data_IF_567380926126
#
_entry.id   IF_567380926126
#
_cell.length_a   1.000
_cell.length_b   1.000
_cell.length_c   1.000
_cell.angle_alpha   90.00
_cell.angle_beta   90.00
_cell.angle_gamma   90.00
#
_symmetry.space_group_name_H-M   'P 1'
#
loop_
_entity.id
_entity.type
_entity.pdbx_description
1 polymer ?
#
# COMPACT_ATOMS: atom_id res chain seq x y z
N UNK A 1 66.51 48.61 -7.65
CA UNK A 1 65.12 49.92 -7.58
C UNK A 1 64.22 49.52 -5.88
N UNK A 2 64.07 50.28 -5.61
CA UNK A 2 63.76 50.46 -3.94
C UNK A 2 62.56 51.36 -3.67
N UNK A 3 61.33 51.33 -3.36
CA UNK A 3 60.35 52.24 -2.74
C UNK A 3 58.97 50.93 -2.08
N UNK A 4 58.75 50.56 -0.81
CA UNK A 4 59.30 51.42 0.56
C UNK A 4 57.94 52.39 0.83
N UNK A 5 56.82 52.39 1.07
CA UNK A 5 56.58 52.27 2.15
C UNK A 5 54.95 52.18 2.31
N UNK A 6 54.34 52.13 3.71
CA UNK A 6 53.56 51.75 4.35
C UNK A 6 53.40 52.82 5.18
N UNK A 7 52.39 52.67 6.27
CA UNK A 7 51.09 53.14 6.31
C UNK A 7 50.34 54.99 7.03
N UNK A 8 49.39 55.00 7.03
CA UNK A 8 48.78 55.69 8.35
C UNK A 8 47.50 55.77 8.03
N UNK A 9 47.09 55.98 9.37
CA UNK A 9 45.66 55.80 10.18
C UNK A 9 44.90 57.07 9.92
N UNK A 10 43.45 56.77 10.21
CA UNK A 10 42.80 57.37 11.57
C UNK A 10 40.99 56.67 11.54
N UNK A 11 40.90 56.50 12.37
CA UNK A 11 39.55 56.82 13.47
C UNK A 11 38.85 58.18 12.69
N UNK A 12 37.81 58.25 13.14
CA UNK A 12 36.78 57.51 14.06
C UNK A 12 35.36 58.26 13.93
N UNK A 13 34.08 58.25 14.71
CA UNK A 13 33.15 58.80 15.12
C UNK A 13 32.13 58.68 14.14
N UNK A 14 30.76 58.90 14.02
CA UNK A 14 29.81 58.79 15.22
C UNK A 14 28.21 58.68 14.94
N UNK A 15 27.29 58.50 15.90
CA UNK A 15 25.92 58.34 15.89
C UNK A 15 25.12 57.29 15.85
N UNK A 16 24.70 55.96 16.50
CA UNK A 16 23.84 55.51 16.86
C UNK A 16 22.29 56.45 17.65
N UNK A 17 21.03 56.64 16.74
CA UNK A 17 20.18 56.47 17.79
C UNK A 17 19.29 55.58 17.50
N UNK A 18 18.63 55.23 18.84
CA UNK A 18 17.65 53.88 19.18
C UNK A 18 16.30 54.62 18.50
N UNK A 19 15.62 53.73 18.52
CA UNK A 19 14.01 53.27 19.45
C UNK A 19 13.54 51.83 19.37
N UNK A 20 13.11 51.45 20.41
CA UNK A 20 12.40 49.78 20.35
C UNK A 20 11.09 50.01 20.57
N UNK A 21 9.71 49.44 20.42
CA UNK A 21 9.43 48.36 21.21
C UNK A 21 8.18 47.68 21.05
N UNK A 22 7.81 46.74 21.44
CA UNK A 22 8.22 45.54 22.05
C UNK A 22 7.55 44.17 22.14
N UNK A 23 7.77 43.18 22.72
CA UNK A 23 7.08 42.05 22.42
C UNK A 23 7.37 40.73 22.98
N UNK A 24 8.20 40.82 23.99
CA UNK A 24 8.38 39.38 24.92
C UNK A 24 7.84 39.31 26.32
N UNK A 25 6.81 39.10 26.65
CA UNK A 25 6.22 38.54 27.88
C UNK A 25 5.08 38.27 28.08
N UNK A 26 4.83 36.72 28.12
CA UNK A 26 3.52 36.25 28.59
C UNK A 26 3.23 34.57 28.74
N UNK A 27 4.71 34.11 29.22
CA UNK A 27 4.25 32.73 29.90
C UNK A 27 3.86 32.27 31.08
N UNK A 28 2.67 32.02 31.20
CA UNK A 28 1.11 31.82 31.86
C UNK A 28 0.79 30.22 31.98
N UNK A 29 1.21 29.76 32.98
CA UNK A 29 0.19 28.76 33.60
C UNK A 29 -0.57 27.44 33.06
N UNK A 30 0.26 26.17 32.76
CA UNK A 30 -0.78 24.98 33.20
C UNK A 30 -2.14 25.23 32.42
N UNK A 31 -2.45 24.04 31.53
CA UNK A 31 -3.68 23.59 31.25
C UNK A 31 -3.95 21.87 30.77
N UNK A 32 -4.02 20.91 31.68
CA UNK A 32 -4.08 20.18 31.86
C UNK A 32 -5.35 19.36 30.82
N UNK A 33 -5.90 18.60 29.49
CA UNK A 33 -6.49 17.34 29.70
C UNK A 33 -7.84 18.19 30.15
N UNK A 34 -8.63 18.50 28.72
CA UNK A 34 -9.67 18.16 28.29
C UNK A 34 -10.14 18.44 26.68
N UNK A 35 -10.08 17.54 25.88
CA UNK A 35 -10.35 17.55 24.48
C UNK A 35 -11.90 17.82 23.96
N UNK A 36 -12.00 18.89 24.17
CA UNK A 36 -13.58 19.09 23.82
C UNK A 36 -14.72 18.27 23.54
N UNK A 37 -15.74 17.79 24.34
CA UNK A 37 -16.20 17.14 23.76
C UNK A 37 -17.23 17.45 22.61
N UNK A 38 -17.43 18.63 22.17
CA UNK A 38 -18.03 19.15 21.00
C UNK A 38 -16.69 18.81 19.76
N UNK A 39 -15.67 18.96 19.51
CA UNK A 39 -15.09 18.56 18.66
C UNK A 39 -14.93 16.92 18.84
N UNK A 40 -14.71 15.87 19.72
CA UNK A 40 -14.82 15.05 19.76
C UNK A 40 -16.31 14.27 19.50
N UNK A 41 -17.50 14.85 19.47
CA UNK A 41 -18.80 14.62 19.05
C UNK A 41 -18.62 14.68 17.34
N UNK A 42 -18.08 16.16 17.10
CA UNK A 42 -17.85 16.85 15.42
C UNK A 42 -16.96 15.62 14.68
N UNK A 43 -16.60 14.65 15.14
CA UNK A 43 -15.25 13.61 14.09
C UNK A 43 -16.21 12.52 14.70
N UNK A 44 -16.96 12.11 15.63
CA UNK A 44 -18.02 10.80 15.49
C UNK A 44 -19.42 10.78 14.74
N UNK A 45 -19.17 12.69 14.11
CA UNK A 45 -20.66 12.51 13.14
C UNK A 45 -19.73 12.67 11.39
N UNK A 46 -18.86 13.31 11.13
CA UNK A 46 -18.34 13.36 10.25
C UNK A 46 -17.79 12.19 9.40
N UNK A 47 -17.37 11.27 10.42
CA UNK A 47 -16.79 9.49 10.22
C UNK A 47 -18.46 8.79 9.55
N UNK A 48 -19.48 8.89 10.58
CA UNK A 48 -20.55 8.12 10.03
C UNK A 48 -21.14 8.75 8.57
N UNK A 49 -21.18 10.05 8.75
CA UNK A 49 -21.33 10.79 6.90
C UNK A 49 -20.04 10.44 6.06
N UNK A 50 -19.10 10.03 5.94
CA UNK A 50 -18.17 9.12 5.67
C UNK A 50 -18.51 7.96 5.24
N UNK A 51 -18.80 7.10 6.69
CA UNK A 51 -19.13 6.06 6.62
C UNK A 51 -20.60 5.83 5.54
N UNK A 52 -21.73 6.52 5.57
CA UNK A 52 -22.86 6.56 4.78
C UNK A 52 -22.62 6.95 3.20
N UNK A 53 -21.81 7.50 2.83
CA UNK A 53 -20.93 7.58 1.91
C UNK A 53 -20.30 7.20 1.22
N UNK A 54 -19.82 5.88 2.04
CA UNK A 54 -19.04 4.91 1.24
C UNK A 54 -19.94 3.54 1.31
N UNK A 55 -21.19 3.80 2.10
CA UNK A 55 -22.58 2.50 2.11
C UNK A 55 -22.94 3.02 0.79
N UNK A 56 -23.49 4.61 0.05
CA UNK A 56 -24.26 4.36 -0.77
C UNK A 56 -23.19 4.73 -2.31
N UNK A 57 -22.38 4.07 -2.30
CA UNK A 57 -21.19 4.09 -3.60
C UNK A 57 -21.04 5.86 -3.83
N UNK A 58 -21.01 7.07 -3.27
CA UNK A 58 -21.18 8.42 -3.21
C UNK A 58 -19.47 8.74 -3.19
N UNK A 59 -19.00 7.91 -2.79
CA UNK A 59 -16.76 8.46 -2.40
C UNK A 59 -16.37 6.79 -2.55
N UNK A 60 -15.42 6.98 -3.27
CA UNK A 60 -14.51 5.80 -3.21
C UNK A 60 -13.99 5.41 -1.89
N UNK A 61 -13.44 4.22 -1.81
CA UNK A 61 -12.39 3.39 -0.84
C UNK A 61 -11.36 4.55 -0.18
N UNK A 62 -10.32 5.22 -1.62
CA UNK A 62 -9.81 5.86 -1.32
C UNK A 62 -10.02 6.80 -0.89
N UNK A 63 -10.56 7.44 -1.44
CA UNK A 63 -11.32 8.84 -0.86
C UNK A 63 -12.04 8.91 0.58
N UNK A 64 -12.95 7.96 0.89
CA UNK A 64 -13.12 7.60 2.08
C UNK A 64 -11.95 7.51 3.27
N UNK A 65 -10.73 6.79 2.92
CA UNK A 65 -9.47 6.64 3.97
C UNK A 65 -8.86 7.89 4.15
N UNK A 66 -8.77 8.46 2.53
CA UNK A 66 -7.69 10.12 2.55
C UNK A 66 -8.31 10.88 3.75
N UNK A 67 -9.91 10.69 3.41
CA UNK A 67 -10.83 12.26 4.32
C UNK A 67 -10.83 11.60 5.92
N UNK A 68 -10.95 10.11 6.34
CA UNK A 68 -10.96 9.54 7.41
C UNK A 68 -9.63 10.03 8.17
N UNK A 69 -8.47 9.91 7.23
CA UNK A 69 -6.92 10.49 7.93
C UNK A 69 -7.42 11.99 8.04
N UNK A 70 -7.63 12.83 7.58
CA UNK A 70 -7.58 14.00 7.60
C UNK A 70 -8.73 14.37 8.82
N UNK A 71 -9.97 13.61 9.46
CA UNK A 71 -10.58 14.11 10.63
C UNK A 71 -9.94 13.52 11.68
N UNK A 72 -9.11 12.11 11.51
CA UNK A 72 -7.91 12.02 12.65
C UNK A 72 -6.88 13.24 12.74
N UNK A 73 -6.39 13.35 11.84
CA UNK A 73 -5.53 14.63 12.06
C UNK A 73 -5.80 15.64 12.54
N UNK A 74 -7.43 16.33 12.90
CA UNK A 74 -7.71 17.21 13.11
C UNK A 74 -8.00 18.32 11.75
N UNK A 75 -7.62 18.26 10.91
CA UNK A 75 -7.59 19.06 9.38
C UNK A 75 -9.26 18.83 8.97
N UNK A 76 -10.34 18.60 9.82
CA UNK A 76 -11.76 18.64 8.99
C UNK A 76 -12.03 20.17 8.38
N UNK A 77 -11.38 21.00 8.98
CA UNK A 77 -11.84 22.64 8.05
C UNK A 77 -11.48 22.57 6.92
N UNK A 78 -10.29 21.71 6.19
CA UNK A 78 -9.78 21.48 5.33
C UNK A 78 -10.62 20.60 3.95
N UNK A 79 -11.24 20.16 4.96
CA UNK A 79 -12.22 18.75 4.02
C UNK A 79 -13.82 19.40 4.09
N UNK A 80 -14.01 20.21 4.77
CA UNK A 80 -15.41 21.12 4.37
C UNK A 80 -14.91 22.21 3.04
N UNK A 81 -13.54 22.80 3.30
CA UNK A 81 -13.44 23.72 2.66
C UNK A 81 -13.26 22.76 0.87
N UNK A 82 -12.40 21.69 1.01
CA UNK A 82 -12.09 20.57 -0.13
C UNK A 82 -13.52 20.70 -0.90
N UNK A 83 -14.54 20.25 -0.34
CA UNK A 83 -16.06 19.68 -0.72
C UNK A 83 -16.76 21.19 -1.06
N UNK A 84 -16.45 22.46 -1.01
CA UNK A 84 -16.95 23.85 -1.47
C UNK A 84 -16.23 24.08 -2.50
N UNK A 85 -14.68 23.76 -2.49
CA UNK A 85 -13.87 24.47 -3.66
C UNK A 85 -13.87 23.67 -4.95
N UNK A 86 -14.77 22.76 -5.18
CA UNK A 86 -15.30 22.77 -6.58
C UNK A 86 -15.92 23.71 -7.12
N UNK A 87 -16.39 24.51 -6.26
CA UNK A 87 -17.03 25.83 -6.78
C UNK A 87 -16.19 27.10 -6.22
N UNK A 88 -14.83 27.29 -6.13
CA UNK A 88 -14.18 28.47 -5.85
C UNK A 88 -14.06 29.16 -3.87
N UNK A 89 -13.09 29.93 -3.97
CA UNK A 89 -11.99 29.90 -3.28
C UNK A 89 -12.07 30.08 -1.52
N UNK A 90 -11.85 29.38 -0.57
CA UNK A 90 -11.20 29.51 0.66
C UNK A 90 -11.57 30.35 1.49
N UNK A 91 -11.89 30.09 2.77
CA UNK A 91 -11.91 30.78 4.09
C UNK A 91 -11.48 29.44 5.56
N UNK A 92 -11.11 30.03 6.63
CA UNK A 92 -11.10 29.02 7.59
C UNK A 92 -11.98 29.56 9.21
N UNK A 93 -11.67 28.52 9.74
CA UNK A 93 -12.47 28.27 10.81
C UNK A 93 -13.62 27.74 11.34
N UNK A 94 -13.76 27.25 12.68
CA UNK A 94 -15.01 26.45 13.53
C UNK A 94 -15.99 27.27 14.39
N UNK A 95 -17.15 26.89 14.12
CA UNK A 95 -17.95 26.36 15.31
C UNK A 95 -19.54 25.71 15.05
N UNK A 96 -19.43 25.03 16.03
CA UNK A 96 -20.86 23.73 16.29
C UNK A 96 -22.34 24.62 16.76
N UNK A 97 -23.11 23.79 17.05
CA UNK A 97 -23.30 22.91 17.72
C UNK A 97 -24.82 22.18 17.34
N UNK A 98 -25.15 20.78 18.16
CA UNK A 98 -26.20 20.65 18.30
C UNK A 98 -27.51 20.03 17.26
N UNK A 99 -28.79 19.14 17.58
CA UNK A 99 -28.84 18.20 18.34
C UNK A 99 -29.60 16.95 17.14
N UNK A 100 -29.67 15.37 18.25
CA UNK A 100 -30.04 14.56 17.80
C UNK A 100 -31.42 14.22 18.82
N UNK A 101 -32.55 13.59 17.98
CA UNK A 101 -33.54 12.65 18.73
C UNK A 101 -32.97 10.98 17.98
N UNK A 102 -32.65 10.11 18.90
CA UNK A 102 -33.23 9.18 20.14
C UNK A 102 -33.99 8.05 20.01
N UNK A 103 -33.25 6.74 19.91
CA UNK A 103 -34.33 6.03 20.24
C UNK A 103 -33.16 4.35 19.84
N UNK A 104 -32.01 4.57 20.81
CA UNK A 104 -31.28 3.13 20.70
C UNK A 104 -30.78 2.96 22.16
N UNK A 105 -31.23 2.47 23.88
CA UNK A 105 -31.05 1.80 24.74
C UNK A 105 -29.73 2.48 25.45
N UNK A 106 -29.29 3.63 26.15
CA UNK A 106 -28.07 3.56 26.82
C UNK A 106 -27.57 2.32 28.16
N UNK A 107 -25.96 2.19 27.25
CA UNK A 107 -25.45 1.63 28.59
C UNK A 107 -24.21 2.41 29.10
N UNK A 108 -23.68 2.66 29.75
CA UNK A 108 -21.93 3.82 30.05
C UNK A 108 -20.66 2.89 29.33
N UNK A 109 -19.80 4.17 29.08
CA UNK A 109 -18.70 3.39 28.67
C UNK A 109 -18.29 2.51 29.45
N UNK A 110 -17.81 1.21 29.24
CA UNK A 110 -16.86 0.14 29.76
C UNK A 110 -15.50 0.69 29.53
N UNK A 111 -14.54 1.33 30.22
CA UNK A 111 -13.31 0.92 30.57
C UNK A 111 -12.94 -0.79 30.17
N UNK A 112 -12.09 -1.00 29.48
CA UNK A 112 -11.21 -2.12 29.33
C UNK A 112 -9.95 -2.06 29.65
N UNK A 113 -9.89 -1.71 31.06
CA UNK A 113 -8.35 -2.39 31.65
C UNK A 113 -8.74 -3.47 32.18
N UNK A 114 -8.39 -4.54 31.32
CA UNK A 114 -7.71 -6.17 31.51
C UNK A 114 -7.27 -6.27 30.65
N UNK A 115 -5.61 -7.21 31.14
CA UNK A 115 -4.72 -7.57 30.53
C UNK A 115 -4.43 -8.71 30.13
N UNK A 116 -5.79 -9.72 30.10
CA UNK A 116 -6.18 -10.85 30.66
C UNK A 116 -7.18 -11.53 29.66
N UNK A 117 -7.95 -11.35 28.68
CA UNK A 117 -8.66 -11.62 28.17
C UNK A 117 -8.46 -11.45 26.09
N UNK A 118 -8.56 -12.45 25.84
CA UNK A 118 -8.96 -12.76 24.37
C UNK A 118 -9.68 -11.66 23.91
N UNK A 119 -9.99 -10.84 22.34
CA UNK A 119 -10.61 -9.98 22.12
C UNK A 119 -11.25 -10.26 21.32
N UNK A 120 -11.01 -11.54 20.67
CA UNK A 120 -12.01 -12.90 20.02
C UNK A 120 -12.74 -13.70 20.39
N UNK A 121 -13.76 -14.16 19.90
CA UNK A 121 -15.17 -15.36 19.93
C UNK A 121 -14.41 -16.72 19.82
N UNK A 122 -13.69 -17.66 20.25
CA UNK A 122 -12.99 -18.95 19.89
C UNK A 122 -14.35 -19.68 19.22
N UNK A 123 -15.65 -19.50 19.75
CA UNK A 123 -16.62 -20.18 19.59
C UNK A 123 -17.02 -20.41 17.84
N UNK A 124 -16.91 -19.08 17.27
CA UNK A 124 -16.76 -19.37 15.63
C UNK A 124 -16.17 -20.14 14.59
N UNK A 125 -14.79 -20.47 15.71
CA UNK A 125 -13.48 -21.44 14.69
C UNK A 125 -13.88 -22.72 14.15
N UNK A 126 -13.87 -23.20 12.98
CA UNK A 126 -14.43 -24.03 12.66
C UNK A 126 -13.37 -25.25 12.27
N UNK A 127 -13.22 -26.02 12.66
CA UNK A 127 -11.97 -27.15 12.74
C UNK A 127 -12.91 -28.63 11.54
N UNK A 128 -12.08 -29.03 10.92
CA UNK A 128 -12.73 -29.79 9.62
C UNK A 128 -11.79 -30.60 9.35
N UNK A 129 -11.99 -32.09 10.02
CA UNK A 129 -11.24 -33.41 10.00
C UNK A 129 -11.31 -33.61 8.60
N UNK A 130 -9.98 -34.15 8.31
CA UNK A 130 -9.38 -35.00 6.85
C UNK A 130 -10.51 -35.99 6.38
N UNK A 131 -10.84 -36.02 4.98
CA UNK A 131 -11.74 -36.55 4.45
C UNK A 131 -11.19 -38.24 3.96
N UNK A 132 -10.27 -37.94 3.89
CA UNK A 132 -8.70 -39.26 3.15
C UNK A 132 -7.98 -39.15 3.80
N UNK A 133 -7.26 -40.18 3.43
CA UNK A 133 -5.39 -39.85 3.95
C UNK A 133 -4.77 -39.79 2.97
N UNK A 134 -3.37 -38.63 3.06
CA UNK A 134 -3.06 -38.60 2.01
C UNK A 134 -1.61 -37.21 2.43
N UNK A 135 -0.88 -36.43 1.31
CA UNK A 135 0.06 -35.75 1.67
C UNK A 135 0.07 -35.39 2.89
N UNK A 136 -1.20 -34.76 3.51
CA UNK A 136 -1.58 -33.58 4.42
C UNK A 136 -1.34 -34.39 6.15
N UNK A 137 -1.55 -36.12 5.81
CA UNK A 137 -1.54 -36.55 7.20
C UNK A 137 -0.75 -36.04 8.18
N UNK A 138 -1.13 -35.83 9.19
CA UNK A 138 -0.72 -35.10 11.25
C UNK A 138 -0.13 -33.62 10.59
N UNK A 139 -1.31 -32.77 9.64
CA UNK A 139 -0.64 -31.93 9.27
C UNK A 139 -1.57 -30.81 9.03
N UNK A 140 -1.41 -29.75 9.09
CA UNK A 140 -2.86 -28.73 9.31
C UNK A 140 -2.30 -27.64 8.33
N UNK A 141 -3.71 -26.90 7.82
CA UNK A 141 -3.52 -25.83 7.04
C UNK A 141 -4.46 -24.54 8.03
N UNK A 142 -4.38 -23.64 7.88
CA UNK A 142 -5.19 -22.42 8.57
C UNK A 142 -5.41 -21.22 7.66
N UNK A 143 -7.14 -21.05 7.78
CA UNK A 143 -6.91 -19.83 6.99
C UNK A 143 -7.90 -18.84 8.10
N UNK A 144 -7.10 -17.76 8.44
CA UNK A 144 -7.29 -16.85 9.90
C UNK A 144 -7.84 -15.59 9.60
N UNK A 145 -8.28 -14.91 9.62
CA UNK A 145 -8.91 -13.52 9.22
C UNK A 145 -8.74 -12.84 10.02
N UNK A 146 -7.68 -11.71 10.43
CA UNK A 146 -7.58 -10.08 11.33
C UNK A 146 -8.18 -9.14 10.45
N UNK A 147 -9.85 -9.25 10.17
CA UNK A 147 -10.19 -8.31 9.86
C UNK A 147 -10.99 -8.05 11.03
N UNK A 148 -11.79 -6.60 11.52
CA UNK A 148 -11.98 -6.13 12.99
C UNK A 148 -13.77 -6.18 12.43
N UNK A 149 -14.12 -7.13 13.38
CA UNK A 149 -15.32 -7.15 13.90
C UNK A 149 -16.51 -6.79 14.04
N UNK A 150 -15.97 -5.29 14.18
CA UNK A 150 -16.75 -4.27 14.71
C UNK A 150 -17.02 -3.26 13.37
N UNK A 151 -16.35 -3.11 12.30
CA UNK A 151 -16.34 -2.71 11.03
C UNK A 151 -17.13 -3.20 10.34
N UNK A 152 -18.68 -2.52 9.44
CA UNK A 152 -19.45 -3.53 8.45
C UNK A 152 -18.61 -3.47 6.80
N UNK A 153 -17.49 -2.86 6.69
CA UNK A 153 -16.51 -3.32 5.27
C UNK A 153 -15.90 -4.32 5.49
N UNK A 154 -15.61 -4.48 6.96
CA UNK A 154 -14.79 -6.02 7.15
C UNK A 154 -15.29 -6.79 6.71
N UNK A 155 -16.71 -6.62 7.61
CA UNK A 155 -17.58 -8.01 7.83
C UNK A 155 -18.39 -8.32 6.46
N UNK A 156 -18.70 -7.29 5.48
CA UNK A 156 -18.55 -7.48 3.61
C UNK A 156 -17.37 -7.81 3.97
N UNK A 157 -16.31 -7.85 3.53
CA UNK A 157 -15.19 -9.03 3.27
C UNK A 157 -15.09 -10.12 3.45
N UNK A 158 -14.84 -10.35 4.84
CA UNK A 158 -14.85 -11.49 5.49
C UNK A 158 -16.07 -12.42 5.34
N UNK A 159 -16.78 -12.10 4.87
CA UNK A 159 -18.59 -12.53 4.37
C UNK A 159 -17.79 -13.07 3.19
N UNK A 160 -17.39 -13.08 1.89
CA UNK A 160 -17.08 -12.47 0.45
C UNK A 160 -15.97 -13.88 0.58
N UNK A 161 -14.74 -13.51 1.39
CA UNK A 161 -13.77 -14.17 1.47
C UNK A 161 -14.30 -15.78 1.88
N UNK A 162 -15.04 -15.96 3.44
CA UNK A 162 -15.35 -17.49 3.70
C UNK A 162 -16.17 -18.12 2.98
N UNK A 163 -17.38 -16.94 1.60
CA UNK A 163 -18.36 -18.03 0.67
C UNK A 163 -17.12 -18.22 -0.56
N UNK A 164 -15.99 -18.24 -0.29
CA UNK A 164 -15.18 -18.38 -2.03
C UNK A 164 -13.76 -19.40 -1.36
N UNK A 165 -13.93 -19.34 -0.08
CA UNK A 165 -13.02 -21.21 0.33
C UNK A 165 -13.60 -22.37 0.60
N UNK A 166 -14.42 -22.50 0.04
CA UNK A 166 -15.48 -24.06 0.85
C UNK A 166 -14.86 -25.25 0.06
N UNK A 167 -14.38 -24.90 -1.41
CA UNK A 167 -13.62 -25.99 -2.43
C UNK A 167 -12.23 -26.09 -2.39
N UNK A 168 -11.24 -25.06 -1.93
CA UNK A 168 -10.02 -24.64 -1.04
C UNK A 168 -10.49 -26.16 0.44
N UNK A 169 -10.91 -25.73 1.37
CA UNK A 169 -10.88 -26.62 2.12
C UNK A 169 -11.42 -28.17 2.29
N UNK A 170 -12.61 -28.33 0.63
CA UNK A 170 -12.70 -30.08 0.42
C UNK A 170 -11.27 -30.44 -0.47
N UNK A 171 -10.81 -29.42 -0.72
CA UNK A 171 -9.60 -30.30 -1.90
C UNK A 171 -8.41 -30.45 -0.44
N UNK A 172 -7.76 -29.71 0.47
CA UNK A 172 -7.05 -29.89 1.40
C UNK A 172 -7.54 -31.11 2.53
N UNK A 173 -9.00 -31.07 2.37
CA UNK A 173 -9.44 -32.42 3.12
C UNK A 173 -9.39 -33.52 2.98
N UNK A 174 -9.81 -33.59 1.20
CA UNK A 174 -9.59 -34.88 0.33
C UNK A 174 -8.41 -35.14 0.45
N UNK A 175 -6.61 -34.13 -0.21
CA UNK A 175 -5.32 -34.27 0.82
C UNK A 175 -4.77 -34.79 1.99
N UNK A 176 -5.41 -35.25 3.07
CA UNK A 176 -5.20 -35.30 4.60
C UNK A 176 -4.93 -34.46 5.37
N UNK A 177 -5.45 -33.31 5.45
CA UNK A 177 -5.09 -31.77 5.74
C UNK A 177 -6.72 -32.04 7.11
N UNK A 178 -6.12 -31.49 8.26
CA UNK A 178 -6.88 -31.07 8.82
C UNK A 178 -6.73 -29.35 8.64
N UNK A 179 -8.08 -29.09 8.53
CA UNK A 179 -8.41 -27.50 8.18
C UNK A 179 -8.63 -26.71 8.85
N UNK A 180 -8.19 -25.53 9.34
CA UNK A 180 -9.17 -24.90 10.85
C UNK A 180 -9.57 -23.44 9.89
N UNK A 181 -10.62 -23.06 9.81
CA UNK A 181 -11.14 -21.49 9.56
C UNK A 181 -11.56 -20.67 11.11
N UNK A 182 -10.74 -19.76 11.31
CA UNK A 182 -11.18 -19.09 12.13
C UNK A 182 -11.20 -17.52 11.32
N UNK A 183 -12.71 -17.00 11.81
CA UNK A 183 -12.93 -15.59 11.39
C UNK A 183 -12.48 -14.35 12.13
N UNK A 184 -11.77 -15.13 13.48
CA UNK A 184 -11.52 -13.74 14.57
C UNK A 184 -10.26 -13.63 14.78
N UNK A 185 -8.96 -14.21 14.04
CA UNK A 185 -7.68 -14.17 14.06
C UNK A 185 -6.82 -13.05 14.97
N UNK A 186 -6.72 -13.61 16.00
CA UNK A 186 -5.43 -12.71 16.89
C UNK A 186 -3.76 -12.93 16.70
N UNK A 187 -3.29 -11.49 17.05
CA UNK A 187 -2.30 -11.85 17.31
C UNK A 187 -1.55 -13.43 17.72
N UNK A 188 -2.13 -14.18 18.88
CA UNK A 188 -1.77 -15.32 19.94
C UNK A 188 -2.07 -16.39 18.28
N UNK A 189 -3.26 -16.28 17.82
CA UNK A 189 -3.59 -17.23 16.98
C UNK A 189 -2.47 -17.37 15.82
N UNK A 190 -2.09 -16.55 15.51
CA UNK A 190 -1.20 -16.54 14.24
C UNK A 190 0.05 -17.10 15.00
N UNK A 191 0.78 -16.08 16.04
CA UNK A 191 2.29 -17.04 16.48
C UNK A 191 1.82 -19.03 16.98
N UNK A 192 0.64 -19.01 17.57
CA UNK A 192 0.38 -20.54 17.96
C UNK A 192 0.39 -20.94 16.65
N UNK A 193 -0.29 -20.62 15.60
CA UNK A 193 -0.67 -21.26 14.12
C UNK A 193 0.99 -21.62 13.75
N UNK A 194 1.82 -20.38 13.86
CA UNK A 194 2.91 -21.01 13.36
C UNK A 194 4.30 -22.33 13.95
N UNK A 195 4.12 -22.51 15.31
CA UNK A 195 4.48 -23.00 16.13
C UNK A 195 4.03 -24.39 15.72
N UNK A 196 2.59 -25.05 15.13
CA UNK A 196 1.61 -26.31 15.48
C UNK A 196 0.85 -26.14 16.59
N UNK A 197 0.91 -24.99 17.35
CA UNK A 197 -0.09 -25.21 19.00
C UNK A 197 -0.97 -24.59 18.61
N UNK A 198 -1.68 -23.84 17.63
CA UNK A 198 -3.22 -23.24 17.72
C UNK A 198 -3.96 -24.28 18.16
N UNK A 199 -5.32 -23.79 18.43
CA UNK A 199 -6.28 -24.25 18.51
C UNK A 199 -7.12 -25.07 17.78
N UNK A 200 -7.84 -26.61 18.11
CA UNK A 200 -8.26 -27.48 17.12
C UNK A 200 -7.48 -27.82 16.59
N UNK A 201 -6.08 -27.54 16.27
CA UNK A 201 -4.86 -28.56 15.61
C UNK A 201 -3.49 -28.83 16.39
N UNK A 202 -3.74 -28.65 18.24
CA UNK A 202 -2.73 -29.12 18.53
C UNK A 202 -1.88 -30.07 18.40
N UNK A 203 -0.71 -30.40 18.19
CA UNK A 203 0.29 -31.19 17.56
C UNK A 203 0.12 -32.13 16.32
N UNK A 204 -0.35 -30.84 15.22
CA UNK A 204 -0.40 -31.15 13.91
C UNK A 204 0.89 -30.04 13.70
N UNK A 205 1.67 -30.79 12.46
CA UNK A 205 2.40 -29.39 11.62
C UNK A 205 1.79 -28.68 11.19
N UNK A 206 1.84 -27.31 11.37
CA UNK A 206 1.38 -26.03 9.96
C UNK A 206 2.27 -26.35 8.51
N UNK A 207 1.59 -26.74 7.97
CA UNK A 207 2.16 -27.21 6.47
C UNK A 207 1.70 -25.85 5.56
N UNK A 208 0.53 -25.04 5.81
CA UNK A 208 0.32 -23.04 5.15
C UNK A 208 -0.93 -22.77 6.03
N UNK A 209 -0.60 -21.51 5.81
CA UNK A 209 -1.15 -20.29 6.62
C UNK A 209 -2.09 -19.71 5.57
N UNK A 210 -3.12 -19.03 5.32
CA UNK A 210 -3.64 -18.11 5.14
C UNK A 210 -3.83 -17.02 5.76
N UNK A 211 -3.41 -15.91 5.96
CA UNK A 211 -3.67 -14.64 6.55
C UNK A 211 -4.65 -13.55 6.04
N UNK A 212 -5.90 -13.65 6.03
CA UNK A 212 -6.36 -12.38 5.77
C UNK A 212 -7.07 -11.07 6.22
N UNK A 213 -6.50 -9.87 6.17
CA UNK A 213 -6.42 -8.79 6.79
C UNK A 213 -5.64 -7.42 5.95
N UNK A 214 -6.65 -6.28 7.21
CA UNK A 214 -5.87 -5.17 6.48
C UNK A 214 -4.00 -5.04 6.34
N UNK A 215 -3.03 -4.57 5.36
CA UNK A 215 -1.88 -4.48 5.71
C UNK A 215 -1.47 -2.85 5.34
N UNK A 216 -0.18 -2.39 6.42
CA UNK A 216 0.57 -1.85 6.37
C UNK A 216 2.24 -1.29 5.63
N UNK A 217 2.80 -0.41 4.87
CA UNK A 217 3.43 -0.09 4.36
C UNK A 217 4.67 -0.55 4.72
N UNK A 218 4.72 -0.80 6.00
CA UNK A 218 5.94 -1.46 6.86
C UNK A 218 5.71 -3.26 7.23
N UNK A 219 5.07 -3.49 6.68
CA UNK A 219 4.94 -5.19 5.99
C UNK A 219 3.93 -5.57 7.28
N UNK A 220 3.59 -4.59 8.10
CA UNK A 220 2.55 -5.00 8.90
C UNK A 220 1.14 -6.00 8.69
N UNK A 221 0.68 -6.57 9.45
CA UNK A 221 -0.92 -6.83 9.41
C UNK A 221 -1.87 -6.46 10.72
N UNK A 222 -2.85 -7.29 10.23
CA UNK A 222 -3.91 -6.24 11.09
C UNK A 222 -4.82 -7.52 12.11
N UNK A 223 -5.00 -7.18 13.17
CA UNK A 223 -5.73 -8.23 13.97
C UNK A 223 -7.26 -7.87 14.44
N UNK A 224 -8.37 -9.46 14.29
CA UNK A 224 -9.49 -8.69 14.18
C UNK A 224 -10.21 -7.59 15.77
N UNK A 225 -8.87 -8.03 16.74
CA UNK A 225 -9.42 -6.80 17.29
C UNK A 225 -8.45 -5.73 17.48
N UNK A 226 -8.24 -5.27 16.46
CA UNK A 226 -7.29 -4.01 16.13
C UNK A 226 -5.64 -3.77 16.46
N UNK A 227 -5.13 -4.91 16.92
CA UNK A 227 -3.49 -5.27 17.02
C UNK A 227 -2.84 -5.26 15.96
N UNK A 228 -1.97 -5.13 15.96
CA UNK A 228 -1.25 -5.67 14.67
C UNK A 228 -0.08 -6.53 14.91
N UNK A 229 0.46 -7.14 13.94
CA UNK A 229 1.83 -8.34 13.89
C UNK A 229 2.43 -7.80 12.46
N UNK A 230 4.06 -8.07 13.13
CA UNK A 230 5.18 -7.60 12.58
C UNK A 230 6.36 -8.72 12.29
N UNK A 231 7.11 -9.04 11.15
CA UNK A 231 8.09 -9.67 11.20
C UNK A 231 8.72 -9.67 12.60
N UNK A 232 9.20 -8.90 13.04
CA UNK A 232 9.61 -8.64 14.32
C UNK A 232 9.25 -9.18 15.62
N UNK A 233 7.69 -9.99 15.35
CA UNK A 233 6.64 -10.37 16.94
C UNK A 233 7.22 -12.04 16.52
N UNK A 234 7.84 -12.44 15.27
CA UNK A 234 7.99 -14.12 15.15
C UNK A 234 9.23 -14.36 15.86
N UNK A 235 9.31 -15.05 16.65
CA UNK A 235 10.30 -16.21 17.01
C UNK A 235 10.94 -16.93 15.80
N UNK A 236 11.87 -16.87 14.98
CA UNK A 236 12.18 -17.73 13.84
C UNK A 236 12.67 -18.79 14.60
N UNK A 237 12.86 -18.99 15.53
CA UNK A 237 13.39 -20.55 16.26
C UNK A 237 12.19 -21.60 16.47
N UNK A 238 10.87 -20.48 16.91
CA UNK A 238 9.74 -21.52 17.18
C UNK A 238 9.14 -21.81 15.79
N UNK A 239 9.11 -21.64 14.79
CA UNK A 239 8.45 -21.52 13.30
C UNK A 239 8.80 -22.80 13.09
N UNK A 240 7.56 -23.78 12.52
CA UNK A 240 7.83 -25.29 12.12
C UNK A 240 8.48 -25.37 11.27
N UNK A 241 9.36 -26.58 11.11
CA UNK A 241 9.60 -27.00 9.80
C UNK A 241 9.33 -26.99 8.48
N UNK A 242 7.66 -27.50 8.96
CA UNK A 242 7.15 -27.84 7.70
C UNK A 242 6.21 -26.94 6.73
N UNK A 243 6.14 -25.98 7.55
CA UNK A 243 5.75 -24.51 7.32
C UNK A 243 6.22 -24.42 5.85
N UNK A 244 5.33 -24.26 5.03
CA UNK A 244 5.70 -24.59 2.98
C UNK A 244 5.21 -23.65 2.73
N UNK A 245 4.08 -22.79 3.31
CA UNK A 245 2.88 -21.41 2.21
C UNK A 245 2.82 -20.34 3.89
N UNK A 246 2.51 -19.63 2.91
CA UNK A 246 2.29 -17.95 4.17
C UNK A 246 1.33 -17.18 2.66
N UNK A 247 0.24 -17.36 3.14
CA UNK A 247 -0.53 -16.48 2.44
C UNK A 247 -0.91 -15.21 3.06
N UNK A 248 -0.26 -14.15 2.40
CA UNK A 248 -1.21 -12.89 3.61
C UNK A 248 -1.77 -12.13 2.51
N UNK A 249 -2.68 -12.88 2.07
CA UNK A 249 -4.48 -11.33 1.63
C UNK A 249 -4.66 -10.23 2.73
N UNK A 250 -3.12 -9.03 2.30
CA UNK A 250 -3.11 -8.07 3.12
C UNK A 250 -2.20 -6.84 2.21
N UNK A 251 -2.47 -5.87 2.03
CA UNK A 251 -2.10 -4.79 1.52
C UNK A 251 -0.44 -4.71 1.82
N UNK A 252 0.38 -4.45 0.89
CA UNK A 252 2.00 -4.48 1.30
C UNK A 252 2.60 -5.29 1.69
N UNK A 253 2.70 -6.14 2.10
CA UNK A 253 3.17 -7.51 2.47
C UNK A 253 3.67 -8.56 1.84
N UNK A 254 3.69 -8.24 0.11
CA UNK A 254 4.34 -8.91 -0.99
C UNK A 254 5.40 -8.39 -1.36
N UNK A 255 5.77 -6.70 -0.90
CA UNK A 255 6.53 -5.80 -0.84
C UNK A 255 8.02 -6.22 -0.09
N UNK A 256 7.60 -6.64 1.27
CA UNK A 256 7.99 -7.27 2.48
C UNK A 256 7.88 -8.46 2.33
N UNK A 257 8.25 -9.16 1.28
CA UNK A 257 8.11 -10.71 1.43
C UNK A 257 9.28 -11.37 2.07
N UNK A 258 10.29 -10.96 1.63
CA UNK A 258 11.85 -11.41 1.76
C UNK A 258 11.82 -10.99 3.42
N UNK A 259 11.29 -9.86 4.07
CA UNK A 259 11.35 -9.51 5.56
C UNK A 259 10.34 -10.73 6.40
N UNK A 260 9.60 -11.06 6.34
CA UNK A 260 8.52 -11.75 6.42
C UNK A 260 8.81 -13.68 6.10
N UNK A 261 9.75 -13.83 4.71
CA UNK A 261 10.24 -14.86 5.02
C UNK A 261 11.59 -15.17 5.76
N UNK A 262 12.26 -14.59 5.98
CA UNK A 262 13.12 -14.10 7.16
C UNK A 262 12.73 -14.75 8.11
N UNK A 263 11.68 -13.79 8.91
CA UNK A 263 11.23 -13.79 10.18
C UNK A 263 10.63 -14.89 10.25
N UNK A 264 9.75 -15.96 8.93
CA UNK A 264 9.42 -17.14 9.09
C UNK A 264 10.77 -18.24 8.51
N UNK A 265 11.79 -18.31 9.01
CA UNK A 265 13.28 -19.04 8.49
C UNK A 265 13.77 -19.27 7.47
N UNK A 266 13.41 -18.51 6.67
CA UNK A 266 14.09 -18.68 5.10
C UNK A 266 12.69 -19.55 4.45
N UNK A 267 12.20 -20.64 5.02
CA UNK A 267 11.97 -21.91 4.32
C UNK A 267 10.86 -21.41 3.30
N UNK A 268 9.09 -21.06 4.19
CA UNK A 268 8.19 -20.81 3.35
C UNK A 268 8.29 -20.05 1.90
N UNK A 269 7.11 -20.19 1.31
CA UNK A 269 6.93 -19.13 0.03
C UNK A 269 6.12 -18.14 0.97
N UNK A 270 6.76 -16.89 0.72
CA UNK A 270 5.42 -15.60 1.17
C UNK A 270 4.94 -15.28 0.24
N UNK A 271 3.59 -15.39 0.17
CA UNK A 271 2.72 -14.31 -0.67
C UNK A 271 1.93 -13.14 -0.23
N UNK A 272 1.78 -12.34 -1.04
CA UNK A 272 0.57 -11.48 -0.31
C UNK A 272 1.00 -9.88 -1.72
N UNK A 273 0.33 -8.86 -1.25
CA UNK A 273 0.22 -7.77 -2.32
C UNK A 273 1.16 -6.51 -1.86
N UNK A 274 1.93 -6.68 -3.21
CA UNK A 274 2.68 -5.40 -3.41
C UNK A 274 2.38 -4.02 -2.85
N UNK A 275 0.82 -3.37 -3.36
CA UNK A 275 0.19 -2.38 -2.89
C UNK A 275 -1.06 -2.84 -2.15
N UNK A 276 -1.94 -1.34 -2.38
CA UNK A 276 -3.03 -1.88 -1.73
C UNK A 276 -3.83 -2.53 -2.68
N UNK A 277 -5.01 -3.32 -3.08
CA UNK A 277 -5.66 -4.22 -4.04
C UNK A 277 -7.21 -3.60 -3.58
N UNK A 278 -8.19 -3.93 -4.55
CA UNK A 278 -9.77 -3.76 -4.40
C UNK A 278 -10.12 -4.69 -3.67
N UNK A 279 -11.80 -4.99 -2.98
CA UNK A 279 -11.86 -5.98 -2.29
C UNK A 279 -12.38 -7.36 -3.43
N UNK A 280 -12.56 -7.02 -4.47
CA UNK A 280 -13.14 -7.83 -6.01
C UNK A 280 -11.78 -8.47 -6.07
N UNK A 281 -10.66 -7.68 -6.11
CA UNK A 281 -9.20 -8.61 -6.48
C UNK A 281 -8.97 -9.17 -5.47
N UNK A 282 -9.18 -9.08 -3.91
CA UNK A 282 -8.50 -10.11 -3.36
C UNK A 282 -9.51 -11.51 -3.39
N UNK A 283 -10.83 -10.99 -3.82
CA UNK A 283 -11.84 -12.02 -3.63
C UNK A 283 -11.25 -12.63 -4.84
N UNK A 284 -10.81 -12.43 -6.20
CA UNK A 284 -10.60 -13.12 -7.28
C UNK A 284 -9.42 -13.90 -7.07
N UNK A 285 -8.91 -13.63 -6.28
CA UNK A 285 -7.59 -14.60 -5.68
C UNK A 285 -7.85 -15.80 -5.08
N UNK A 286 -9.00 -15.85 -4.13
CA UNK A 286 -9.32 -16.98 -4.08
C UNK A 286 -10.14 -17.65 -4.67
N UNK A 287 -10.65 -17.13 -6.12
CA UNK A 287 -11.88 -17.77 -6.86
C UNK A 287 -10.42 -18.45 -8.13
N UNK A 288 -10.77 -20.08 -8.57
CA UNK A 288 -9.51 -20.40 -9.05
C UNK A 288 -10.31 -19.71 -11.27
N UNK A 289 -8.90 -19.21 -11.45
CA UNK A 289 -9.07 -18.37 -12.03
C UNK A 289 -8.20 -19.33 -14.21
N UNK A 290 -8.62 -20.30 -14.75
CA UNK A 290 -8.02 -20.37 -15.78
C UNK A 290 -7.00 -20.15 -16.58
N UNK A 291 -7.26 -18.95 -17.00
CA UNK A 291 -6.09 -17.65 -17.37
C UNK A 291 -4.89 -17.23 -16.31
N UNK A 292 -5.11 -17.73 -15.25
CA UNK A 292 -3.86 -17.48 -14.22
C UNK A 292 -3.43 -18.16 -13.52
N UNK A 293 -2.22 -18.62 -13.46
CA UNK A 293 -1.20 -19.54 -12.30
C UNK A 293 -0.35 -19.47 -11.39
N UNK A 294 -1.52 -18.69 -10.50
CA UNK A 294 -1.08 -17.42 -8.84
C UNK A 294 -2.15 -17.64 -8.10
N UNK A 295 -3.43 -18.34 -8.45
CA UNK A 295 -4.66 -17.90 -7.32
C UNK A 295 -4.26 -18.77 -6.61
N UNK A 296 -5.02 -18.69 -5.70
CA UNK A 296 -4.74 -19.72 -4.08
C UNK A 296 -5.19 -21.08 -4.71
N UNK A 297 -6.35 -22.06 -5.38
CA UNK A 297 -6.15 -23.30 -5.62
C UNK A 297 -4.71 -23.86 -6.29
N UNK A 298 -4.18 -22.58 -7.59
CA UNK A 298 -2.43 -22.90 -8.08
C UNK A 298 -1.91 -23.02 -6.83
N UNK A 299 -1.30 -21.77 -6.08
CA UNK A 299 -0.69 -21.88 -5.02
C UNK A 299 -0.67 -23.55 -3.82
N UNK A 300 -1.81 -23.98 -3.44
CA UNK A 300 -1.91 -24.93 -2.84
C UNK A 300 -1.83 -26.37 -3.41
N UNK A 301 -2.33 -26.32 -4.99
CA UNK A 301 -2.19 -27.24 -5.96
C UNK A 301 -0.42 -27.48 -6.23
N UNK A 302 0.23 -26.55 -6.35
CA UNK A 302 1.38 -26.32 -6.28
C UNK A 302 2.35 -26.80 -5.92
N UNK A 303 1.77 -25.99 -4.01
CA UNK A 303 3.41 -26.16 -3.10
C UNK A 303 2.59 -27.14 -2.46
N UNK A 304 1.43 -27.28 -2.11
CA UNK A 304 1.07 -28.36 -1.24
C UNK A 304 0.86 -29.72 -1.26
N UNK A 305 -0.11 -29.92 -2.55
CA UNK A 305 -0.41 -31.19 -3.04
C UNK A 305 0.40 -31.93 -4.02
N UNK A 306 1.62 -30.82 -4.69
CA UNK A 306 2.87 -31.30 -5.73
C UNK A 306 3.90 -31.03 -4.73
N UNK A 307 4.81 -32.15 -4.51
CA UNK A 307 5.92 -31.88 -3.93
C UNK A 307 7.30 -30.73 -4.97
N UNK A 308 6.49 -29.69 -5.64
CA UNK A 308 7.17 -28.59 -6.36
C UNK A 308 8.29 -28.13 -5.02
N UNK A 309 9.60 -28.07 -5.68
CA UNK A 309 10.31 -27.09 -4.80
C UNK A 309 10.47 -25.13 -4.49
N UNK A 310 10.31 -24.96 -3.73
CA UNK A 310 10.06 -23.68 -3.37
C UNK A 310 11.21 -22.48 -4.03
N UNK A 311 11.09 -21.63 -4.94
CA UNK A 311 11.86 -20.70 -5.31
C UNK A 311 12.61 -20.20 -4.32
N UNK A 312 13.86 -20.28 -4.99
CA UNK A 312 14.94 -19.33 -3.49
C UNK A 312 15.01 -18.09 -3.94
N UNK A 313 15.19 -17.00 -2.83
CA UNK A 313 15.36 -15.90 -3.23
C UNK A 313 16.17 -15.81 -4.72
N UNK A 314 15.40 -14.50 -4.89
CA UNK A 314 16.16 -14.09 -6.51
C UNK A 314 17.37 -12.88 -6.28
N UNK A 315 18.51 -13.22 -6.22
CA UNK A 315 19.55 -12.61 -6.36
C UNK A 315 19.86 -11.55 -7.36
N UNK A 316 18.93 -11.12 -8.29
CA UNK A 316 18.88 -9.88 -9.66
C UNK A 316 19.61 -8.75 -8.71
N UNK A 317 20.40 -7.84 -9.34
CA UNK A 317 20.71 -6.84 -9.26
C UNK A 317 19.63 -5.83 -10.15
N UNK A 318 19.10 -5.17 -9.43
CA UNK A 318 18.03 -4.34 -9.89
C UNK A 318 18.90 -2.79 -9.98
N UNK A 319 18.46 -2.29 -11.45
CA UNK A 319 19.04 -0.52 -11.25
C UNK A 319 17.95 0.50 -10.71
N UNK A 320 18.24 1.74 -10.01
CA UNK A 320 17.40 2.45 -9.28
C UNK A 320 16.99 3.19 -10.49
N UNK A 321 15.43 3.82 -9.67
CA UNK A 321 14.54 4.74 -10.36
C UNK A 321 15.53 5.97 -11.03
N UNK A 322 15.29 6.63 -12.42
CA UNK A 322 15.57 7.47 -13.02
C UNK A 322 15.41 8.79 -12.59
N UNK A 323 14.19 9.18 -11.79
CA UNK A 323 13.52 10.53 -11.45
C UNK A 323 14.50 11.46 -10.44
N UNK A 324 14.82 10.39 -9.57
CA UNK A 324 15.73 11.18 -8.18
C UNK A 324 17.13 11.54 -8.69
N UNK A 325 17.26 11.45 -10.34
CA UNK A 325 18.05 12.14 -10.72
C UNK A 325 18.67 12.81 -11.89
N UNK A 326 17.05 13.25 -12.06
CA UNK A 326 16.37 14.28 -13.23
C UNK A 326 16.99 15.53 -13.11
N UNK A 327 16.50 16.32 -14.32
CA UNK A 327 16.17 17.66 -14.51
C UNK A 327 15.24 17.87 -15.00
N UNK A 328 15.04 19.65 -15.33
CA UNK A 328 13.44 19.95 -15.87
C UNK A 328 14.03 20.70 -17.31
N UNK A 329 15.54 21.17 -17.24
CA UNK A 329 16.07 22.28 -18.41
C UNK A 329 14.47 23.02 -18.95
N UNK A 330 14.63 22.92 -19.96
CA UNK A 330 13.58 23.64 -21.15
C UNK A 330 12.12 22.84 -20.96
N UNK A 331 11.94 21.40 -20.22
CA UNK A 331 10.78 20.81 -20.53
C UNK A 331 9.52 21.72 -20.22
N UNK A 332 9.51 22.21 -18.30
CA UNK A 332 8.19 23.33 -18.51
C UNK A 332 7.67 24.10 -19.42
N UNK A 333 8.55 25.02 -20.36
CA UNK A 333 7.94 25.60 -21.41
C UNK A 333 7.71 24.96 -22.75
N UNK A 334 8.15 23.54 -22.83
CA UNK A 334 7.30 22.55 -23.93
C UNK A 334 6.17 21.88 -23.33
N UNK A 335 5.93 21.03 -22.11
CA UNK A 335 4.82 20.78 -21.52
C UNK A 335 3.55 21.57 -21.48
N UNK A 336 3.44 22.53 -21.82
CA UNK A 336 2.15 23.13 -21.54
C UNK A 336 1.43 22.72 -23.22
N UNK A 337 1.90 23.02 -23.87
CA UNK A 337 1.46 22.33 -25.27
C UNK A 337 1.30 21.21 -25.55
N UNK A 338 2.06 20.63 -24.77
CA UNK A 338 1.74 18.55 -24.61
C UNK A 338 0.94 18.26 -24.11
N UNK A 339 0.60 18.86 -22.65
CA UNK A 339 -0.10 18.77 -21.81
C UNK A 339 -1.72 19.17 -22.72
N UNK A 340 -1.94 20.61 -23.55
CA UNK A 340 -2.60 20.75 -24.28
C UNK A 340 -3.24 19.70 -25.46
N UNK A 341 -2.14 19.04 -26.01
CA UNK A 341 -2.46 18.09 -26.83
C UNK A 341 -3.03 17.02 -26.39
N UNK A 342 -2.65 16.30 -24.79
CA UNK A 342 -3.16 15.47 -24.04
C UNK A 342 -4.33 15.68 -23.87
N UNK A 343 -4.79 16.65 -23.23
CA UNK A 343 -5.93 17.37 -22.07
C UNK A 343 -5.55 17.07 -21.04
N UNK A 344 -3.86 16.73 -21.07
CA UNK A 344 -3.59 16.35 -19.85
C UNK A 344 -3.57 17.69 -18.57
N UNK A 345 -3.35 17.31 -17.36
CA UNK A 345 -3.03 18.32 -16.04
C UNK A 345 -1.43 18.01 -15.54
N UNK A 346 -1.11 18.86 -15.41
CA UNK A 346 0.63 18.97 -14.96
C UNK A 346 1.21 19.51 -13.91
N UNK A 347 2.17 19.28 -13.36
CA UNK A 347 2.92 19.78 -12.01
C UNK A 347 4.62 20.18 -11.73
N UNK A 348 5.28 21.03 -11.66
CA UNK A 348 6.04 21.29 -11.37
C UNK A 348 6.98 20.86 -10.05
N UNK A 349 7.74 19.80 -10.07
CA UNK A 349 8.24 19.23 -7.98
C UNK A 349 9.50 19.85 -8.38
N UNK A 350 10.49 20.78 -9.26
CA UNK A 350 11.37 21.42 -9.24
C UNK A 350 12.54 20.44 -9.90
N UNK A 351 12.35 18.74 -10.11
CA UNK A 351 13.49 17.95 -10.76
C UNK A 351 13.14 17.17 -11.54
N UNK A 352 11.41 17.16 -11.29
CA UNK A 352 10.56 16.31 -12.45
C UNK A 352 9.58 17.09 -12.85
N UNK A 353 8.67 16.44 -13.95
CA UNK A 353 7.41 17.34 -13.94
C UNK A 353 6.70 15.94 -13.87
N UNK A 354 5.54 16.14 -12.88
CA UNK A 354 4.35 15.03 -12.53
C UNK A 354 2.91 15.42 -13.63
N UNK A 355 2.60 14.40 -14.48
CA UNK A 355 1.85 14.81 -15.71
C UNK A 355 0.68 13.63 -15.21
N UNK A 356 -0.71 13.87 -15.33
CA UNK A 356 -1.93 13.12 -14.67
C UNK A 356 -2.33 13.17 -16.80
N UNK A 357 -2.22 11.94 -17.04
CA UNK A 357 -2.61 11.94 -18.33
C UNK A 357 -4.15 11.28 -18.72
N UNK A 358 -5.23 11.93 -19.20
CA UNK A 358 -6.03 11.11 -19.22
C UNK A 358 -6.17 9.84 -20.19
N UNK A 359 -6.69 8.81 -19.81
CA UNK A 359 -6.92 7.54 -20.57
C UNK A 359 -8.66 7.47 -21.11
N UNK A 360 -8.96 6.41 -21.72
CA UNK A 360 -10.28 5.77 -22.28
C UNK A 360 -11.07 5.52 -20.92
N UNK A 361 -12.09 6.07 -21.00
CA UNK A 361 -12.94 5.37 -19.90
C UNK A 361 -13.26 6.44 -18.57
N UNK A 362 -12.27 7.36 -18.79
CA UNK A 362 -12.02 8.84 -17.74
C UNK A 362 -11.39 8.12 -16.83
N UNK A 363 -10.54 6.85 -16.70
CA UNK A 363 -9.40 6.87 -16.12
C UNK A 363 -7.76 8.06 -16.19
N UNK A 364 -7.00 7.78 -15.72
CA UNK A 364 -5.80 8.51 -15.54
C UNK A 364 -4.30 7.75 -14.93
N UNK A 365 -3.78 7.77 -15.91
CA UNK A 365 -1.91 7.91 -14.93
C UNK A 365 -1.41 8.45 -14.80
N UNK A 366 -0.73 8.72 -13.91
CA UNK A 366 0.25 9.65 -13.28
C UNK A 366 1.21 9.23 -13.80
N UNK A 367 2.23 10.27 -14.85
CA UNK A 367 3.98 10.04 -15.48
C UNK A 367 4.30 11.10 -14.85
N UNK A 368 5.85 10.81 -15.03
CA UNK A 368 7.02 11.77 -14.51
C UNK A 368 7.89 12.15 -15.39
N UNK A 369 8.23 13.07 -16.20
CA UNK A 369 8.84 13.79 -17.06
C UNK A 369 10.26 14.38 -16.78
N UNK A 370 10.91 14.23 -17.01
CA UNK A 370 12.26 14.42 -16.59
C UNK A 370 13.54 13.99 -17.53
N UNK A 371 14.86 15.24 -18.14
CA UNK A 371 15.83 14.90 -18.42
C UNK A 371 16.98 14.43 -17.74
N UNK A 372 17.72 13.26 -18.43
CA UNK A 372 19.03 12.79 -17.66
C UNK A 372 19.76 12.94 -18.93
N UNK A 373 21.36 12.16 -18.07
CA UNK A 373 22.54 12.03 -19.06
C UNK A 373 22.04 10.24 -19.77
N UNK A 374 22.99 10.50 -20.72
CA UNK A 374 22.39 8.73 -21.00
C UNK A 374 24.15 8.44 -20.56
N UNK A 375 23.75 7.37 -19.92
CA UNK A 375 25.08 6.35 -19.46
C UNK A 375 25.74 5.11 -20.08
N UNK A 376 24.56 4.56 -21.35
CA UNK A 376 24.78 4.01 -22.33
C UNK A 376 25.65 3.94 -23.25
N UNK A 377 26.40 2.72 -23.43
CA UNK A 377 27.75 2.58 -24.40
C UNK A 377 26.84 3.43 -25.89
N UNK A 378 27.99 4.47 -26.30
CA UNK A 378 28.08 4.81 -27.24
C UNK A 378 27.32 6.36 -27.71
N UNK A 379 26.48 6.82 -26.65
CA UNK A 379 25.68 7.98 -26.80
C UNK A 379 26.08 8.33 -24.95
N UNK A 380 27.18 8.08 -24.31
CA UNK A 380 27.38 8.57 -23.07
C UNK A 380 27.36 10.19 -22.96
N UNK A 381 26.60 10.85 -21.97
CA UNK A 381 26.52 11.69 -22.18
C UNK A 381 25.66 12.86 -22.79
N UNK A 382 24.41 12.30 -23.73
CA UNK A 382 23.66 12.49 -24.77
C UNK A 382 22.26 12.70 -24.01
N UNK A 383 22.10 14.40 -23.70
CA UNK A 383 20.47 14.28 -22.71
C UNK A 383 19.45 13.84 -23.49
N UNK A 384 18.95 13.15 -22.22
CA UNK A 384 17.65 11.83 -23.07
C UNK A 384 16.49 12.33 -21.75
N UNK A 385 15.33 12.78 -22.77
CA UNK A 385 14.15 13.06 -22.34
C UNK A 385 13.60 11.56 -21.77
N UNK A 386 13.32 11.81 -20.31
CA UNK A 386 13.07 10.29 -19.62
C UNK A 386 11.37 10.17 -19.09
N UNK A 387 10.71 9.41 -19.75
CA UNK A 387 9.11 9.47 -18.70
C UNK A 387 9.21 7.93 -18.14
N UNK A 388 8.70 7.96 -17.12
CA UNK A 388 8.25 6.48 -16.16
C UNK A 388 6.91 6.85 -15.86
N UNK A 389 6.54 5.57 -15.16
CA UNK A 389 4.97 5.58 -14.30
C UNK A 389 5.53 4.23 -13.62
N UNK A 390 5.29 4.56 -12.37
CA UNK A 390 5.48 3.47 -11.33
C UNK A 390 3.93 2.86 -11.79
N UNK A 391 4.34 1.31 -11.32
CA UNK A 391 2.77 0.53 -11.35
C UNK A 391 2.78 -0.19 -9.82
N UNK A 392 4.03 -0.46 -9.58
CA UNK A 392 4.19 -0.42 -7.96
C UNK A 392 5.14 -2.20 -7.65
N UNK A 393 4.88 -2.53 -6.72
CA UNK A 393 5.92 -3.34 -6.39
C UNK A 393 5.28 -4.67 -6.65
N UNK A 394 6.44 -5.61 -7.31
CA UNK A 394 6.36 -7.14 -7.68
C UNK A 394 5.79 -8.02 -6.50
N UNK A 395 4.73 -8.95 -6.66
CA UNK A 395 4.60 -10.20 -5.76
C UNK A 395 5.73 -11.13 -5.68
N UNK A 396 6.30 -11.91 -5.14
CA UNK A 396 7.13 -12.98 -4.59
C UNK A 396 6.49 -14.43 -5.80
N UNK A 397 5.08 -14.28 -6.68
CA UNK A 397 4.53 -14.76 -7.01
C UNK A 397 4.18 -14.17 -8.93
N UNK A 398 4.53 -13.82 -8.91
CA UNK A 398 4.09 -12.71 -10.02
C UNK A 398 5.31 -13.42 -11.66
N UNK A 399 5.27 -14.32 -12.10
CA UNK A 399 5.87 -14.20 -12.96
C UNK A 399 6.28 -13.32 -13.94
N UNK A 400 7.77 -12.71 -14.14
CA UNK A 400 7.88 -11.26 -14.81
C UNK A 400 7.03 -11.78 -16.30
N UNK A 401 7.35 -13.05 -17.01
CA UNK A 401 7.49 -13.58 -18.12
C UNK A 401 5.61 -13.23 -18.59
N UNK A 402 4.88 -14.02 -17.92
CA UNK A 402 3.39 -13.86 -17.77
C UNK A 402 2.88 -12.39 -17.45
N UNK A 403 3.75 -11.34 -16.50
CA UNK A 403 3.42 -10.17 -16.69
C UNK A 403 3.87 -9.24 -17.92
N UNK A 404 4.62 -9.54 -18.67
CA UNK A 404 5.05 -9.06 -19.99
C UNK A 404 4.33 -8.99 -21.08
N UNK A 405 3.79 -11.04 -20.93
CA UNK A 405 3.56 -11.16 -22.26
C UNK A 405 1.69 -10.38 -22.71
N UNK A 406 1.53 -9.87 -23.93
CA UNK A 406 0.79 -8.89 -24.40
C UNK A 406 1.39 -7.70 -24.25
N UNK A 407 2.36 -7.19 -24.18
CA UNK A 407 2.77 -5.93 -24.50
C UNK A 407 3.98 -5.63 -25.16
N UNK A 408 4.00 -6.49 -26.39
CA UNK A 408 4.85 -6.75 -27.18
C UNK A 408 4.49 -5.50 -28.64
N UNK A 409 3.56 -4.66 -28.58
CA UNK A 409 3.34 -3.90 -29.34
C UNK A 409 4.18 -2.71 -30.15
N UNK A 410 4.80 -2.18 -30.94
CA UNK A 410 6.14 -1.58 -31.42
C UNK A 410 5.89 -0.21 -30.86
N UNK A 411 6.38 0.61 -29.55
CA UNK A 411 6.35 2.27 -29.00
C UNK A 411 7.49 2.41 -28.88
N UNK A 412 7.17 3.67 -28.01
CA UNK A 412 8.17 4.59 -27.27
C UNK A 412 8.36 3.72 -25.73
N UNK A 413 6.98 3.34 -25.37
CA UNK A 413 7.45 3.01 -24.27
C UNK A 413 7.80 1.01 -23.65
N UNK A 414 8.69 0.67 -22.67
CA UNK A 414 9.03 -0.19 -22.27
C UNK A 414 8.27 -0.51 -20.84
N UNK A 415 8.35 -1.76 -20.16
CA UNK A 415 8.47 -2.15 -18.99
C UNK A 415 9.92 -2.58 -18.26
N UNK A 416 9.88 -2.31 -17.07
CA UNK A 416 11.42 -2.64 -16.32
C UNK A 416 11.35 -3.44 -14.90
N UNK A 417 11.83 -3.52 -14.12
CA UNK A 417 11.78 -4.29 -12.90
C UNK A 417 13.06 -3.58 -12.63
N UNK A 418 12.83 -2.42 -11.26
CA UNK A 418 13.91 -1.79 -10.64
C UNK A 418 14.04 -1.95 -9.33
N UNK A 419 14.89 -1.35 -9.01
CA UNK A 419 15.35 -1.20 -7.02
C UNK A 419 14.08 -0.79 -6.33
N UNK A 420 13.50 -1.22 -5.65
CA UNK A 420 12.95 -0.23 -4.35
C UNK A 420 13.40 -0.22 -3.21
N UNK A 421 13.16 1.08 -2.40
CA UNK A 421 12.92 1.06 -0.97
C UNK A 421 12.39 -0.45 0.07
N UNK A 422 11.78 -1.48 -0.76
CA UNK A 422 11.05 -2.28 -0.11
C UNK A 422 12.34 -4.02 -0.60
N UNK A 423 11.30 -4.55 -0.29
CA UNK A 423 12.84 -6.32 -0.77
C UNK A 423 12.44 -6.59 -2.58
N UNK A 424 11.44 -6.00 -2.73
CA UNK A 424 10.60 -6.51 -3.95
C UNK A 424 10.72 -5.67 -5.15
N UNK A 425 11.02 -5.80 -6.20
CA UNK A 425 11.47 -4.77 -7.38
C UNK A 425 10.11 -3.80 -7.85
N UNK A 426 10.68 -2.92 -8.29
CA UNK A 426 9.25 -1.81 -8.50
C UNK A 426 8.86 -2.27 -9.80
N UNK A 427 7.76 -2.37 -10.30
CA UNK A 427 7.57 -2.68 -11.65
C UNK A 427 7.12 -1.02 -12.42
N UNK A 428 8.33 -0.99 -13.54
CA UNK A 428 7.86 0.52 -14.31
C UNK A 428 7.95 0.73 -15.77
N UNK A 429 6.81 1.35 -16.09
CA UNK A 429 6.80 1.72 -17.28
C UNK A 429 7.44 3.02 -17.64
N UNK A 430 8.38 2.96 -18.46
CA UNK A 430 8.80 4.17 -19.41
C UNK A 430 9.66 3.94 -20.30
N UNK A 431 10.44 5.06 -20.92
CA UNK A 431 10.80 4.89 -22.47
C UNK A 431 11.65 6.63 -22.22
N UNK A 432 12.00 6.37 -23.37
CA UNK A 432 13.72 7.78 -23.54
C UNK A 432 13.77 7.68 -24.95
N UNK A 433 13.76 9.10 -25.12
CA UNK A 433 14.29 9.86 -26.12
C UNK A 433 15.54 10.70 -26.14
N UNK A 434 15.88 10.78 -27.14
CA UNK A 434 17.11 11.86 -27.34
C UNK A 434 16.37 13.27 -27.56
N UNK A 435 16.62 14.27 -26.53
CA UNK A 435 16.66 15.57 -26.26
C UNK A 435 16.48 16.88 -27.81
N UNK A 436 17.62 16.19 -28.27
CA UNK A 436 18.08 16.86 -29.54
C UNK A 436 17.21 16.94 -30.75
N UNK A 437 16.59 15.59 -30.79
CA UNK A 437 15.48 15.10 -31.40
C UNK A 437 13.71 15.05 -31.56
N UNK A 438 13.50 15.33 -30.18
CA UNK A 438 12.02 15.17 -29.50
C UNK A 438 11.15 16.10 -30.70
N UNK A 439 10.35 16.30 -30.95
CA UNK A 439 9.34 16.65 -31.37
C UNK A 439 8.18 16.64 -30.14
N UNK A 440 7.40 17.87 -29.96
CA UNK A 440 6.45 17.61 -28.81
C UNK A 440 4.99 16.72 -29.63
N UNK A 441 4.85 16.28 -30.21
CA UNK A 441 4.08 15.11 -30.66
C UNK A 441 4.65 13.58 -30.12
N UNK A 442 6.19 13.79 -30.75
CA UNK A 442 7.18 12.60 -30.00
C UNK A 442 7.02 12.13 -28.52
N UNK A 443 6.96 13.91 -28.08
CA UNK A 443 7.05 13.66 -26.10
C UNK A 443 5.19 13.59 -26.03
N UNK A 444 4.27 14.01 -26.56
CA UNK A 444 3.14 13.47 -25.87
C UNK A 444 2.57 12.09 -26.43
N UNK A 445 3.17 11.29 -27.38
CA UNK A 445 2.97 10.16 -27.96
C UNK A 445 3.62 9.02 -26.89
N UNK A 446 5.03 9.55 -26.25
CA UNK A 446 5.85 8.58 -24.96
C UNK A 446 5.18 8.80 -24.05
N UNK A 447 4.39 10.17 -23.31
CA UNK A 447 3.22 10.36 -22.22
C UNK A 447 2.64 9.06 -22.50
N UNK A 448 1.77 9.18 -23.42
CA UNK A 448 0.35 8.51 -23.27
C UNK A 448 0.90 6.93 -23.77
N UNK A 449 2.18 6.84 -23.98
CA UNK A 449 1.88 5.13 -24.18
C UNK A 449 2.50 4.50 -22.97
N UNK A 450 3.37 5.52 -22.18
CA UNK A 450 4.00 5.13 -20.95
C UNK A 450 2.80 5.10 -19.79
N UNK A 451 2.09 6.10 -19.67
CA UNK A 451 0.58 6.13 -18.90
C UNK A 451 -0.46 4.90 -19.09
N UNK A 452 -0.24 4.80 -20.67
CA UNK A 452 -1.06 3.33 -20.57
C UNK A 452 -0.81 2.20 -20.76
N UNK A 453 0.49 1.93 -20.58
CA UNK A 453 1.04 0.82 -20.33
C UNK A 453 1.24 0.72 -18.88
N UNK A 454 1.64 1.53 -18.27
CA UNK A 454 1.47 1.79 -16.61
C UNK A 454 0.18 1.36 -16.02
N UNK A 455 -1.11 1.79 -16.43
CA UNK A 455 -2.71 2.16 -16.27
C UNK A 455 -2.66 0.10 -16.59
N UNK A 456 -2.16 -0.01 -17.49
CA UNK A 456 -3.26 -1.23 -18.18
C UNK A 456 -2.20 -2.59 -16.87
N UNK A 457 -0.85 -2.56 -16.87
CA UNK A 457 -0.59 -3.55 -16.01
C UNK A 457 -0.53 -3.28 -14.35
N UNK A 458 -1.16 -2.01 -13.79
CA UNK A 458 -1.86 -1.81 -12.67
C UNK A 458 -3.06 -2.47 -12.70
N UNK A 459 -4.05 -2.37 -13.96
CA UNK A 459 -5.45 -2.85 -13.72
C UNK A 459 -5.35 -4.20 -13.91
N UNK A 460 -4.11 -4.89 -14.22
CA UNK A 460 -3.93 -6.68 -14.06
C UNK A 460 -4.08 -6.95 -12.88
N UNK A 461 -2.39 -6.54 -11.85
CA UNK A 461 -2.12 -7.06 -11.23
C UNK A 461 -2.98 -6.89 -9.73
N UNK A 462 -3.11 -5.55 -9.68
CA UNK A 462 -3.99 -4.51 -8.44
C UNK A 462 -5.55 -4.68 -8.93
N UNK A 463 -5.71 -4.86 -9.61
CA UNK A 463 -7.60 -4.45 -10.07
C UNK A 463 -7.66 -2.52 -10.79
N UNK A 464 -5.88 -2.50 -10.17
CA UNK A 464 -6.38 -1.10 -10.39
C UNK A 464 -7.06 0.09 -9.66
N UNK A 465 -6.46 1.50 -9.40
CA UNK A 465 -7.49 2.80 -8.59
C UNK A 465 -8.70 3.01 -8.96
N UNK A 466 -9.66 2.93 -8.29
CA UNK A 466 -10.76 2.60 -8.49
C UNK A 466 -10.94 4.41 -8.11
N UNK A 467 -10.90 5.22 -9.11
CA UNK A 467 -11.13 6.57 -9.40
C UNK A 467 -10.85 7.68 -7.79
#
# INVERSE_FOLDING_TARGET
MADERDPEERADDSEATAAEATAAEAAGETGDGEVDEETAARRAELTRQLDAKLESEEISLYEFNLRKQAIKAGREDALEVALTEIGGEAAPASAGFSKKPSAWGSSAPKRWTSTEGRGDDPSVRAVHEPLEAGLGDGKVFYFLFGLKKTRAIDQQMLAKELESIDDDIEVLRRAGYTVVVDPQGTKEDFLEALRGEGEGAKGLAPAGILWSAHGYEDGAIETCDGGTIRPEDVDTASVSPELRLMIFSACYTGSRSATWRKALGGRPLVVGWGRPVTITRAVDFLTPDPETDTDLDDLIARYLLKDTPLPGASAAGYSPLAAPHGRLADLPARIEKVADLLRARWQDKGDHLQIFVPLPEGRKQLVEAFIIDCAEPFNEGEPLLAVQSEVGELSAIVDPTLLLAGFGQPGYARVALLSSETDMPNIVAQGFLPLSRVRDRDLAALLYQVAALGDALEHRIFGGDMR
#
